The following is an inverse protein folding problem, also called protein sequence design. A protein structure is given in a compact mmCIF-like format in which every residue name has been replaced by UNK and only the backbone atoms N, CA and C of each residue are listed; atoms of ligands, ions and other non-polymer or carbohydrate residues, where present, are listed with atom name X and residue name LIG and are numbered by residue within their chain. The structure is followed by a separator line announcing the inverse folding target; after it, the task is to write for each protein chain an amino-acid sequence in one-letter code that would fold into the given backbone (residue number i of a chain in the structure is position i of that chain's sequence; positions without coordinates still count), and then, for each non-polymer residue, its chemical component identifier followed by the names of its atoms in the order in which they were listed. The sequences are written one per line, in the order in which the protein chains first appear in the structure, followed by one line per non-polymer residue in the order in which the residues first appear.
data_IF_568896920726
#
_entry.id   IF_568896920726
#
_cell.length_a   1.000
_cell.length_b   1.000
_cell.length_c   1.000
_cell.angle_alpha   90.00
_cell.angle_beta   90.00
_cell.angle_gamma   90.00
#
_symmetry.space_group_name_H-M   'P 1'
#
loop_
_entity.id
_entity.type
_entity.pdbx_description
1 polymer ?
#
# COMPACT_ATOMS: atom_id res chain seq x y z
N UNK A 1 3.96 -4.16 17.40
CA UNK A 1 4.38 -4.67 18.80
C UNK A 1 5.23 -3.63 19.16
N UNK A 2 4.35 -2.96 20.01
CA UNK A 2 4.86 -1.66 21.10
C UNK A 2 5.64 -2.08 22.16
N UNK A 3 6.79 -1.35 22.64
CA UNK A 3 7.87 -1.55 23.10
C UNK A 3 7.87 -2.24 24.45
N UNK A 4 6.77 -1.82 24.89
CA UNK A 4 6.40 -2.28 26.36
C UNK A 4 6.33 -3.72 26.49
N UNK A 5 6.13 -4.43 25.86
CA UNK A 5 5.98 -6.34 26.04
C UNK A 5 7.77 -6.84 25.75
N UNK A 6 8.95 -6.12 25.28
CA UNK A 6 10.03 -6.24 24.89
C UNK A 6 10.50 -7.75 26.11
N UNK A 7 11.32 -8.54 25.57
CA UNK A 7 11.67 -9.73 26.51
C UNK A 7 10.69 -10.81 27.62
N UNK A 8 9.14 -10.77 26.92
CA UNK A 8 8.42 -11.28 27.69
C UNK A 8 7.41 -12.46 26.42
N UNK A 9 7.17 -14.04 26.55
CA UNK A 9 6.57 -14.62 25.73
C UNK A 9 5.12 -13.90 25.57
N UNK A 10 4.95 -13.64 24.65
CA UNK A 10 2.85 -13.78 24.60
C UNK A 10 2.39 -14.58 23.29
N UNK A 11 1.87 -14.97 23.06
CA UNK A 11 1.03 -15.71 22.20
C UNK A 11 -0.12 -14.69 22.06
N UNK A 12 0.01 -14.97 20.45
CA UNK A 12 -0.70 -13.86 19.16
C UNK A 12 -1.75 -15.18 19.04
N UNK A 13 -3.38 -14.77 19.34
CA UNK A 13 -4.42 -15.17 18.78
C UNK A 13 -4.19 -15.26 17.13
N UNK A 14 -4.55 -16.82 16.51
CA UNK A 14 -4.82 -16.96 15.05
C UNK A 14 -6.27 -16.39 14.85
N UNK A 15 -6.33 -16.08 13.79
CA UNK A 15 -7.62 -15.58 13.37
C UNK A 15 -7.86 -16.59 12.46
N UNK A 16 -9.19 -17.45 12.38
CA UNK A 16 -9.95 -17.65 11.23
C UNK A 16 -10.80 -17.37 10.16
N UNK A 17 -10.64 -16.71 9.09
CA UNK A 17 -11.41 -16.85 7.96
C UNK A 17 -12.38 -17.96 7.02
N UNK A 18 -13.36 -17.69 7.33
CA UNK A 18 -14.14 -18.64 6.35
C UNK A 18 -15.22 -18.13 5.25
N UNK A 19 -15.03 -18.34 4.11
CA UNK A 19 -15.72 -17.71 2.86
C UNK A 19 -17.17 -18.32 2.66
N UNK A 20 -17.78 -17.06 2.31
CA UNK A 20 -19.44 -17.15 2.21
C UNK A 20 -19.90 -17.99 1.73
N UNK A 21 -20.69 -19.27 2.10
CA UNK A 21 -21.38 -19.97 1.55
C UNK A 21 -22.30 -20.52 0.21
N UNK A 22 -22.44 -18.91 0.27
CA UNK A 22 -23.68 -18.59 -0.51
C UNK A 22 -22.95 -18.24 -2.07
N UNK A 23 -21.70 -18.12 -2.27
CA UNK A 23 -20.82 -17.57 -3.70
C UNK A 23 -21.04 -19.19 -4.47
N UNK A 24 -21.95 -18.91 -5.68
CA UNK A 24 -21.99 -20.19 -6.28
C UNK A 24 -20.98 -20.64 -7.38
N UNK A 25 -19.70 -19.94 -7.38
CA UNK A 25 -18.61 -20.39 -7.57
C UNK A 25 -17.58 -21.56 -7.43
N UNK A 26 -18.02 -21.83 -6.11
CA UNK A 26 -16.91 -23.13 -5.15
C UNK A 26 -17.65 -23.90 -4.62
N UNK A 27 -17.77 -25.03 -4.90
CA UNK A 27 -18.73 -25.96 -4.15
C UNK A 27 -18.28 -26.59 -2.85
N UNK A 28 -17.16 -25.65 -2.22
CA UNK A 28 -16.49 -26.09 -1.04
C UNK A 28 -16.46 -24.63 -0.16
N UNK A 29 -16.67 -24.80 1.46
CA UNK A 29 -16.50 -23.19 1.81
C UNK A 29 -14.77 -23.35 2.53
N UNK A 30 -13.93 -22.34 1.93
CA UNK A 30 -12.89 -22.02 1.53
C UNK A 30 -12.76 -21.61 3.77
N UNK A 31 -11.64 -22.22 4.53
CA UNK A 31 -11.06 -21.99 5.47
C UNK A 31 -9.49 -21.26 5.78
N UNK A 32 -9.15 -20.23 6.29
CA UNK A 32 -8.09 -19.79 5.91
C UNK A 32 -7.61 -19.48 7.79
N UNK A 33 -6.95 -20.45 8.39
CA UNK A 33 -6.27 -19.57 9.81
C UNK A 33 -4.79 -19.55 9.55
N UNK A 34 -4.96 -18.22 10.63
CA UNK A 34 -3.41 -17.42 10.08
C UNK A 34 -3.07 -16.83 11.45
N UNK A 35 -1.73 -15.84 11.71
CA UNK A 35 -2.05 -15.42 12.79
C UNK A 35 -1.66 -13.92 12.11
N UNK A 36 -2.23 -12.96 12.76
CA UNK A 36 -2.59 -11.58 12.19
C UNK A 36 -0.99 -10.77 12.14
N UNK A 37 -0.31 -11.09 11.73
CA UNK A 37 1.24 -10.31 11.67
C UNK A 37 1.77 -10.82 10.01
N UNK A 38 2.45 -9.48 9.58
CA UNK A 38 2.26 -9.69 8.25
C UNK A 38 4.36 -8.69 8.33
N UNK A 39 5.10 -9.71 7.47
CA UNK A 39 6.48 -8.95 7.52
C UNK A 39 6.52 -7.73 6.45
N UNK A 40 6.62 -6.53 7.02
CA UNK A 40 6.30 -4.99 6.49
C UNK A 40 7.76 -4.09 6.27
N UNK A 41 8.76 -4.84 5.68
CA UNK A 41 9.39 -4.00 5.71
C UNK A 41 9.44 -3.10 4.12
N UNK A 42 8.70 -3.77 3.28
CA UNK A 42 7.94 -2.96 2.39
C UNK A 42 6.47 -3.27 2.04
N UNK A 43 5.65 -2.87 1.53
CA UNK A 43 4.33 -2.85 1.13
C UNK A 43 3.77 -1.85 -0.09
N UNK A 44 2.88 -2.98 -0.54
CA UNK A 44 2.44 -2.14 -2.13
C UNK A 44 1.27 -0.73 -1.16
N UNK A 45 1.58 0.14 -2.48
CA UNK A 45 0.53 1.74 -2.32
C UNK A 45 -0.94 0.79 -2.04
N UNK A 46 -1.33 0.35 -2.61
CA UNK A 46 -3.24 -0.01 -1.94
C UNK A 46 -3.11 -0.48 -0.56
N UNK A 47 -1.97 -1.17 -0.25
CA UNK A 47 -2.45 -2.23 1.51
C UNK A 47 -1.56 -0.83 1.87
N UNK A 48 -0.88 0.08 2.18
CA UNK A 48 -0.75 1.40 2.38
C UNK A 48 -2.06 2.34 2.56
N UNK A 49 -2.95 2.20 2.01
CA UNK A 49 -4.42 3.22 1.94
C UNK A 49 -4.43 3.13 3.32
N UNK A 50 -4.91 4.40 4.03
CA UNK A 50 -5.53 4.38 5.07
C UNK A 50 -4.31 4.65 6.42
N UNK A 51 -3.34 3.96 6.09
CA UNK A 51 -2.16 4.33 7.36
C UNK A 51 -1.12 5.59 6.87
N UNK A 52 -0.72 6.21 7.97
CA UNK A 52 0.53 7.12 8.22
C UNK A 52 1.51 6.26 8.60
N UNK A 53 2.51 6.44 7.13
CA UNK A 53 4.07 6.21 8.17
C UNK A 53 5.08 8.17 8.29
N UNK A 54 5.83 7.28 9.46
CA UNK A 54 6.72 8.64 9.58
C UNK A 54 7.67 9.00 8.58
N UNK A 55 8.46 7.56 8.11
CA UNK A 55 9.14 8.20 6.57
C UNK A 55 8.86 6.77 5.58
N UNK A 56 8.69 7.62 4.22
CA UNK A 56 8.27 6.91 3.27
C UNK A 56 9.58 6.42 2.25
N UNK A 57 9.73 5.29 1.89
CA UNK A 57 10.56 5.03 0.89
C UNK A 57 9.66 4.33 -0.70
N UNK A 58 9.24 5.64 -1.34
CA UNK A 58 8.36 4.76 -2.62
C UNK A 58 9.42 4.45 -3.37
N UNK A 59 9.31 2.99 -4.17
CA UNK A 59 9.99 1.97 -5.59
C UNK A 59 8.92 2.25 -6.53
N UNK A 60 9.20 2.75 -7.49
CA UNK A 60 8.63 2.51 -8.14
C UNK A 60 9.21 1.55 -9.15
N UNK A 61 9.18 0.51 -9.30
CA UNK A 61 9.77 -0.58 -10.45
C UNK A 61 8.98 -0.71 -11.79
N UNK A 62 7.43 -0.04 -11.66
CA UNK A 62 6.64 0.48 -13.25
C UNK A 62 6.01 1.64 -12.38
N UNK A 63 5.74 2.28 -13.55
CA UNK A 63 4.82 3.36 -13.40
C UNK A 63 3.48 2.97 -12.43
N UNK A 64 2.37 4.26 -11.65
CA UNK A 64 1.26 3.38 -11.43
C UNK A 64 0.21 3.40 -12.86
N UNK A 65 -0.50 2.49 -12.15
CA UNK A 65 -1.41 2.23 -13.05
C UNK A 65 -2.64 2.36 -13.04
N UNK A 66 -3.22 2.56 -11.55
CA UNK A 66 -4.55 3.00 -10.98
C UNK A 66 -4.29 4.45 -10.93
N UNK A 67 -6.62 4.91 -11.02
CA UNK A 67 -6.38 6.68 -10.69
C UNK A 67 -6.08 6.59 -9.55
N UNK A 68 -5.56 7.92 -9.10
CA UNK A 68 -5.11 7.96 -7.66
C UNK A 68 -3.79 7.48 -6.54
N UNK A 69 -3.18 5.88 -7.53
CA UNK A 69 -2.57 5.88 -6.64
C UNK A 69 -0.96 6.29 -6.03
N UNK A 70 -0.41 7.17 -6.85
CA UNK A 70 0.77 8.19 -6.83
C UNK A 70 0.46 8.68 -5.61
N UNK A 71 -0.83 9.45 -5.77
CA UNK A 71 -1.27 10.73 -4.56
C UNK A 71 -1.75 9.40 -3.09
N UNK A 72 -2.14 8.24 -3.16
CA UNK A 72 -2.62 7.48 -2.26
C UNK A 72 -1.21 7.62 -1.36
N UNK A 73 -0.14 7.00 -2.45
CA UNK A 73 1.40 6.98 -1.46
C UNK A 73 2.05 7.90 -1.37
N UNK A 74 1.44 9.25 -1.99
CA UNK A 74 2.04 10.57 -1.09
C UNK A 74 1.74 11.08 -0.21
N UNK A 75 0.37 10.92 -0.18
CA UNK A 75 -0.45 11.48 0.90
C UNK A 75 -0.37 10.37 2.57
N UNK A 76 0.16 9.43 2.56
CA UNK A 76 0.92 8.52 3.40
C UNK A 76 1.87 9.41 4.72
N UNK A 77 2.53 10.27 4.37
CA UNK A 77 3.15 10.79 4.64
C UNK A 77 2.87 12.35 5.24
N UNK A 78 3.46 12.75 6.68
CA UNK A 78 3.00 13.73 6.81
C UNK A 78 3.53 15.32 6.55
N UNK A 79 5.08 15.48 5.72
CA UNK A 79 5.61 16.02 5.50
C UNK A 79 6.76 15.91 4.08
N UNK A 80 6.93 16.50 3.06
CA UNK A 80 8.15 16.22 1.71
C UNK A 80 9.02 15.74 2.05
N UNK A 81 9.73 16.11 3.35
CA UNK A 81 11.53 16.15 3.43
C UNK A 81 11.35 14.52 4.22
N UNK A 82 10.60 13.99 3.88
CA UNK A 82 10.38 12.60 4.97
C UNK A 82 10.06 11.35 3.34
N UNK A 83 9.96 12.07 2.43
CA UNK A 83 9.69 11.02 1.48
C UNK A 83 11.57 11.13 0.46
N UNK A 84 11.09 9.78 0.14
CA UNK A 84 12.63 9.18 -0.89
C UNK A 84 12.17 8.43 -2.22
N UNK A 85 11.86 8.79 -3.35
CA UNK A 85 11.69 7.81 -4.02
C UNK A 85 12.60 7.56 -5.38
N UNK A 86 12.38 6.34 -5.40
CA UNK A 86 13.04 5.57 -6.77
C UNK A 86 12.27 5.21 -7.75
N UNK A 87 12.52 5.54 -8.79
CA UNK A 87 11.95 5.47 -10.62
C UNK A 87 12.71 4.64 -11.31
N UNK A 88 12.63 3.10 -11.65
CA UNK A 88 13.38 2.49 -12.21
C UNK A 88 13.41 2.89 -13.43
N UNK A 89 12.28 2.81 -14.11
CA UNK A 89 11.97 3.53 -15.49
C UNK A 89 11.35 4.95 -15.58
N UNK A 90 12.15 5.86 -15.55
CA UNK A 90 11.28 7.34 -15.52
C UNK A 90 11.16 7.07 -17.07
N UNK A 91 9.94 8.16 -17.23
CA UNK A 91 9.70 8.99 -18.22
C UNK A 91 10.64 10.04 -18.39
N UNK A 92 11.67 10.18 -19.67
CA UNK A 92 12.53 11.51 -19.97
C UNK A 92 11.51 12.62 -20.39
N UNK A 93 11.61 13.26 -19.78
CA UNK A 93 11.44 14.54 -20.47
C UNK A 93 12.50 15.56 -21.05
N UNK A 94 11.96 16.43 -21.67
CA UNK A 94 12.95 17.76 -22.59
C UNK A 94 14.01 18.49 -21.50
N UNK A 95 13.68 18.00 -19.59
CA UNK A 95 13.96 18.69 -18.70
C UNK A 95 15.51 17.60 -17.78
N UNK A 96 16.34 17.59 -17.34
CA UNK A 96 17.15 16.57 -16.32
C UNK A 96 16.46 16.13 -14.95
N UNK A 97 15.24 15.91 -15.53
CA UNK A 97 14.56 15.46 -14.35
C UNK A 97 13.99 14.45 -14.27
N UNK A 98 13.81 13.23 -13.44
CA UNK A 98 13.00 11.65 -13.53
C UNK A 98 11.72 12.09 -12.96
N UNK A 99 10.69 11.98 -13.97
CA UNK A 99 9.30 11.84 -14.05
C UNK A 99 8.59 10.35 -14.27
N UNK A 100 7.60 10.41 -13.52
CA UNK A 100 6.45 9.54 -13.39
C UNK A 100 5.06 10.11 -13.96
N UNK A 101 4.24 8.63 -14.88
CA UNK A 101 2.79 9.37 -14.76
C UNK A 101 1.93 9.47 -13.62
N UNK A 102 1.46 10.59 -13.55
CA UNK A 102 0.10 10.67 -12.79
C UNK A 102 -1.21 10.29 -13.35
N UNK A 103 -1.67 9.19 -12.96
CA UNK A 103 -2.94 8.69 -13.23
C UNK A 103 -4.57 9.46 -12.39
N UNK A 104 -4.77 10.45 -13.37
CA UNK A 104 -5.79 11.25 -12.85
C UNK A 104 -7.09 11.07 -13.43
N UNK A 105 -8.04 10.84 -13.26
CA UNK A 105 -9.48 10.62 -13.66
C UNK A 105 -10.14 12.30 -14.08
N UNK A 106 -10.19 12.62 -15.23
CA UNK A 106 -10.21 14.04 -15.78
C UNK A 106 -11.97 14.46 -15.05
N UNK A 107 -12.91 13.68 -14.96
CA UNK A 107 -14.21 13.94 -14.39
C UNK A 107 -14.21 14.27 -12.93
N UNK A 108 -12.95 14.39 -12.00
CA UNK A 108 -13.32 14.75 -10.89
C UNK A 108 -13.20 16.81 -10.83
N UNK A 109 -12.63 17.42 -12.38
CA UNK A 109 -12.37 18.33 -12.56
C UNK A 109 -13.42 18.81 -12.66
N UNK A 110 -14.14 18.29 -13.45
CA UNK A 110 -15.31 19.05 -14.04
C UNK A 110 -16.40 18.99 -13.29
N UNK A 111 -16.55 18.71 -12.17
CA UNK A 111 -17.29 18.78 -11.14
C UNK A 111 -17.46 20.26 -10.34
N UNK A 112 -16.29 21.20 -10.44
CA UNK A 112 -16.38 22.47 -9.80
C UNK A 112 -17.25 23.57 -10.27
#
# INVERSE_FOLDING_TARGET
MTVERRGQDVLIPRIVFISDGNDASFPYQLRRKQFPVQTAFAMTINKAQGQTVHNLGLYLASPCFSHGQLYVALSRVTAPSKIKAVIEYPELEESDGVYTANIVYRQIFDTA
#
